data_IF_854261486474
#
_entry.id   IF_854261486474
#
_cell.length_a   1.000
_cell.length_b   1.000
_cell.length_c   1.000
_cell.angle_alpha   90.00
_cell.angle_beta   90.00
_cell.angle_gamma   90.00
#
_symmetry.space_group_name_H-M   'P 1'
#
loop_
_entity.id
_entity.type
_entity.pdbx_description
1 polymer ?
#
# COMPACT_ATOMS: atom_id res chain seq x y z
N UNK A 1 -2.73 -1.33 -19.71
CA UNK A 1 -3.64 -0.54 -21.27
C UNK A 1 -2.31 0.13 -21.82
N UNK A 2 -2.38 -0.13 -23.03
CA UNK A 2 -1.80 1.29 -24.17
C UNK A 2 -3.09 2.42 -24.15
N UNK A 3 -2.70 3.08 -24.48
CA UNK A 3 -3.84 4.29 -24.94
C UNK A 3 -3.20 5.44 -26.00
N UNK A 4 -4.12 5.65 -26.95
CA UNK A 4 -4.04 6.98 -27.97
C UNK A 4 -3.24 7.98 -27.11
N UNK A 5 -4.08 8.31 -25.93
CA UNK A 5 -4.12 9.72 -25.37
C UNK A 5 -4.01 9.37 -24.03
N UNK A 6 -2.46 10.22 -23.02
CA UNK A 6 -2.72 10.23 -21.61
C UNK A 6 -2.81 11.87 -21.39
N UNK A 7 -3.96 11.72 -20.56
CA UNK A 7 -3.86 13.13 -19.63
C UNK A 7 -3.96 13.05 -18.56
N UNK A 8 -3.03 14.33 -18.02
CA UNK A 8 -2.35 14.19 -17.03
C UNK A 8 -3.86 15.28 -16.19
N UNK A 9 -4.42 14.76 -15.18
CA UNK A 9 -5.15 15.48 -14.53
C UNK A 9 -4.63 16.24 -13.20
N UNK A 10 -3.64 15.67 -12.26
CA UNK A 10 -2.73 16.59 -11.13
C UNK A 10 -1.02 15.95 -11.68
N UNK A 11 -0.06 16.72 -11.33
CA UNK A 11 1.02 16.53 -11.62
C UNK A 11 1.86 16.86 -9.83
N UNK A 12 0.73 16.69 -9.23
CA UNK A 12 1.36 15.93 -7.42
C UNK A 12 0.91 14.82 -7.18
N UNK A 13 1.60 14.22 -6.62
CA UNK A 13 1.26 13.16 -5.50
C UNK A 13 1.62 13.36 -4.02
N UNK A 14 0.89 12.68 -3.36
CA UNK A 14 1.33 12.17 -1.81
C UNK A 14 2.07 11.06 -2.31
N UNK A 15 3.44 11.23 -1.01
CA UNK A 15 4.03 9.63 -1.33
C UNK A 15 4.46 9.07 -0.04
N UNK A 16 3.08 9.44 0.89
CA UNK A 16 3.44 9.38 2.46
C UNK A 16 3.75 10.48 3.52
N UNK A 17 4.79 11.29 2.69
CA UNK A 17 4.94 12.49 3.97
C UNK A 17 4.46 13.44 3.26
N UNK A 18 4.68 14.00 1.83
CA UNK A 18 4.43 15.56 1.67
C UNK A 18 3.58 15.35 0.12
N UNK A 19 3.04 16.41 -0.14
CA UNK A 19 2.44 16.54 -1.33
C UNK A 19 4.22 17.38 -2.05
N UNK A 20 4.49 15.92 -3.25
CA UNK A 20 5.48 16.68 -4.56
C UNK A 20 4.98 16.44 -5.72
N UNK A 21 5.47 17.24 -6.73
CA UNK A 21 5.72 17.39 -7.73
C UNK A 21 6.10 15.37 -8.24
N UNK A 22 5.59 15.08 -9.44
CA UNK A 22 5.88 13.88 -10.64
C UNK A 22 7.91 14.09 -10.12
N UNK A 23 8.70 12.50 -10.47
CA UNK A 23 9.92 13.13 -11.32
C UNK A 23 9.63 12.57 -12.62
N UNK A 24 10.75 12.94 -13.40
CA UNK A 24 10.72 12.89 -14.51
C UNK A 24 10.63 11.17 -15.06
N UNK A 25 10.83 10.35 -14.61
CA UNK A 25 10.49 8.42 -14.75
C UNK A 25 9.37 8.44 -14.37
N UNK A 26 8.48 9.15 -13.25
CA UNK A 26 6.98 9.11 -13.34
C UNK A 26 6.04 9.69 -14.51
N UNK A 27 6.76 10.29 -14.91
CA UNK A 27 6.41 11.13 -16.17
C UNK A 27 6.37 10.64 -17.18
N UNK A 28 7.68 10.17 -17.38
CA UNK A 28 7.97 9.25 -18.60
C UNK A 28 7.39 7.85 -18.22
N UNK A 29 7.01 7.26 -17.82
CA UNK A 29 6.23 5.88 -17.27
C UNK A 29 4.98 6.08 -17.26
N UNK A 30 4.23 6.99 -17.10
CA UNK A 30 2.90 7.48 -17.24
C UNK A 30 2.40 7.57 -19.07
N UNK A 31 3.44 8.86 -19.46
CA UNK A 31 3.21 9.69 -20.62
C UNK A 31 3.74 8.37 -21.51
N UNK A 32 4.51 7.34 -21.24
CA UNK A 32 4.89 6.61 -22.39
C UNK A 32 3.44 5.29 -22.80
N UNK A 33 2.87 5.60 -21.91
CA UNK A 33 1.78 4.43 -22.30
C UNK A 33 0.94 5.25 -23.46
N UNK A 34 1.14 6.18 -23.60
CA UNK A 34 0.30 7.03 -25.49
C UNK A 34 0.98 6.70 -25.90
N UNK A 35 0.33 5.78 -27.01
CA UNK A 35 1.06 5.26 -28.33
C UNK A 35 2.01 4.17 -28.46
N UNK A 36 1.49 3.14 -29.05
CA UNK A 36 2.16 1.63 -28.92
C UNK A 36 2.93 1.56 -30.63
N UNK A 37 3.56 1.25 -31.09
CA UNK A 37 4.63 0.66 -32.28
C UNK A 37 3.47 -0.33 -32.37
N UNK A 38 2.52 -0.38 -33.79
CA UNK A 38 1.54 -1.05 -34.26
C UNK A 38 0.27 -1.20 -33.91
N UNK A 39 -0.28 -0.08 -32.86
CA UNK A 39 -1.63 0.24 -32.60
C UNK A 39 -1.91 1.70 -33.08
N UNK A 40 -1.10 2.49 -33.10
CA UNK A 40 -1.32 3.86 -33.06
C UNK A 40 -0.13 4.08 -33.91
N UNK A 41 -0.49 5.32 -34.83
CA UNK A 41 0.63 6.05 -35.76
C UNK A 41 1.53 6.83 -34.73
N UNK A 42 1.08 7.75 -33.78
CA UNK A 42 1.04 8.20 -32.65
C UNK A 42 0.69 8.41 -31.22
N UNK A 43 1.44 8.49 -30.22
CA UNK A 43 0.51 8.70 -28.87
C UNK A 43 0.55 9.90 -28.33
N UNK A 44 -0.50 10.82 -27.86
CA UNK A 44 -0.76 12.17 -27.40
C UNK A 44 -0.44 12.33 -25.63
N UNK A 45 0.09 13.12 -25.57
CA UNK A 45 0.08 13.22 -23.85
C UNK A 45 -0.06 14.82 -23.75
N UNK A 46 -1.07 15.02 -22.88
CA UNK A 46 -1.95 15.83 -22.20
C UNK A 46 -2.13 16.33 -20.95
N UNK A 47 -2.27 17.72 -20.66
CA UNK A 47 -2.78 18.13 -19.24
C UNK A 47 -3.94 18.97 -19.00
N UNK A 48 -4.78 18.88 -18.09
CA UNK A 48 -5.72 20.21 -18.03
C UNK A 48 -5.61 21.18 -17.76
N UNK A 49 -4.95 21.62 -17.86
CA UNK A 49 -4.24 23.34 -17.79
C UNK A 49 -2.78 23.56 -18.58
N UNK A 50 -2.99 24.80 -19.38
CA UNK A 50 -1.57 25.43 -19.65
C UNK A 50 0.05 25.42 -18.74
N UNK A 51 -0.20 25.55 -17.60
CA UNK A 51 0.78 25.44 -16.46
C UNK A 51 1.33 23.92 -16.25
N UNK A 52 0.67 23.31 -15.99
CA UNK A 52 0.83 21.60 -16.20
C UNK A 52 1.45 20.83 -17.30
N UNK A 53 0.87 20.87 -18.35
CA UNK A 53 1.10 20.80 -19.86
C UNK A 53 2.58 21.05 -20.33
N UNK A 54 3.10 22.38 -19.35
CA UNK A 54 4.52 23.48 -19.87
C UNK A 54 5.42 22.31 -18.88
N UNK A 55 5.17 22.14 -17.74
CA UNK A 55 6.01 21.17 -16.68
C UNK A 55 5.92 19.80 -17.20
N UNK A 56 4.95 19.28 -17.86
CA UNK A 56 4.76 17.31 -18.54
C UNK A 56 5.74 17.46 -19.71
N UNK A 57 5.85 18.71 -20.34
CA UNK A 57 6.85 18.67 -21.50
C UNK A 57 7.86 19.03 -21.17
N UNK A 58 8.39 19.52 -20.37
CA UNK A 58 10.01 19.69 -19.50
C UNK A 58 10.73 18.57 -19.26
N UNK A 59 9.47 17.69 -18.21
CA UNK A 59 9.61 16.68 -17.58
C UNK A 59 9.78 15.22 -18.45
N UNK A 60 8.61 14.83 -18.98
CA UNK A 60 8.71 14.28 -20.63
C UNK A 60 10.19 14.22 -20.72
N UNK A 61 10.44 15.06 -21.46
CA UNK A 61 11.58 15.05 -22.30
C UNK A 61 13.39 15.62 -21.98
N UNK A 62 13.26 15.27 -20.31
CA UNK A 62 14.55 15.60 -19.85
C UNK A 62 15.14 13.70 -19.52
N UNK A 63 16.15 14.14 -19.68
CA UNK A 63 17.02 13.10 -19.34
C UNK A 63 16.59 12.19 -18.29
N UNK A 64 16.77 10.65 -18.07
CA UNK A 64 16.98 9.76 -17.07
C UNK A 64 17.29 10.15 -15.99
N UNK A 65 17.09 10.08 -14.61
CA UNK A 65 18.08 10.47 -13.48
C UNK A 65 19.06 8.96 -13.69
N UNK A 66 20.16 8.87 -13.64
CA UNK A 66 20.75 7.51 -13.47
C UNK A 66 20.48 6.90 -11.91
N UNK A 67 20.38 5.98 -11.95
CA UNK A 67 20.55 5.16 -10.71
C UNK A 67 21.91 5.14 -10.41
N UNK A 68 21.48 5.58 -9.29
CA UNK A 68 23.03 5.42 -8.13
C UNK A 68 23.18 4.63 -7.26
N UNK A 69 22.37 4.15 -6.31
CA UNK A 69 21.97 3.00 -5.43
C UNK A 69 21.14 2.25 -6.01
N UNK A 70 21.56 0.93 -5.24
CA UNK A 70 20.51 -0.66 -4.67
C UNK A 70 20.37 -0.53 -3.94
N UNK A 71 19.10 -1.16 -3.50
CA UNK A 71 18.53 -1.19 -2.02
C UNK A 71 18.66 -2.63 -1.59
N UNK A 72 19.05 -2.70 -0.59
CA UNK A 72 19.40 -4.07 0.40
C UNK A 72 18.81 -3.97 1.63
N UNK A 73 18.01 -5.38 2.05
CA UNK A 73 17.42 -5.61 2.97
C UNK A 73 18.25 -6.69 3.69
N UNK A 74 17.94 -6.76 5.35
CA UNK A 74 18.64 -7.63 6.22
C UNK A 74 18.60 -9.23 6.35
N UNK A 75 19.72 -10.02 5.75
CA UNK A 75 19.38 -10.92 5.68
C UNK A 75 19.12 -11.72 7.09
N UNK A 76 19.13 -13.02 7.39
CA UNK A 76 19.19 -14.08 8.38
C UNK A 76 20.57 -13.34 9.21
N UNK A 77 21.42 -13.77 8.63
CA UNK A 77 22.67 -13.70 8.97
C UNK A 77 22.97 -12.73 9.56
N UNK A 78 22.69 -11.56 8.83
CA UNK A 78 22.82 -9.98 9.34
C UNK A 78 22.44 -9.80 10.43
N UNK A 79 21.21 -10.15 10.81
CA UNK A 79 20.68 -9.83 12.13
C UNK A 79 20.70 -10.70 13.05
N UNK A 80 21.47 -11.71 12.99
CA UNK A 80 21.94 -12.75 14.46
C UNK A 80 22.75 -12.18 14.88
N UNK A 81 23.72 -11.17 14.41
CA UNK A 81 25.20 -10.60 14.64
C UNK A 81 24.38 -9.31 15.79
N UNK A 82 23.25 -9.03 15.42
CA UNK A 82 22.78 -7.79 16.42
C UNK A 82 22.25 -8.23 17.19
N UNK A 83 22.05 -7.87 18.50
CA UNK A 83 22.08 -7.74 19.81
C UNK A 83 20.08 -7.28 20.04
N UNK A 84 19.33 -7.60 20.83
CA UNK A 84 18.19 -7.46 21.11
C UNK A 84 17.42 -8.33 20.34
N UNK A 85 15.67 -7.51 20.85
CA UNK A 85 14.50 -8.40 19.83
C UNK A 85 14.46 -8.02 18.26
N UNK A 86 13.95 -8.69 17.60
CA UNK A 86 13.98 -8.66 16.08
C UNK A 86 13.42 -7.22 15.51
N UNK A 87 12.78 -6.34 16.34
CA UNK A 87 12.17 -5.12 15.88
C UNK A 87 13.34 -4.03 15.88
N UNK A 88 14.29 -4.11 17.00
CA UNK A 88 15.77 -3.56 17.09
C UNK A 88 16.50 -3.82 16.69
N UNK A 89 16.48 -5.22 15.87
CA UNK A 89 17.49 -5.56 15.36
C UNK A 89 17.40 -4.97 13.53
N UNK A 90 16.20 -4.47 13.15
CA UNK A 90 15.79 -4.40 12.24
C UNK A 90 16.03 -2.71 12.11
N UNK A 91 15.83 -2.36 13.05
CA UNK A 91 15.94 -0.67 13.49
C UNK A 91 17.41 -0.36 13.46
N UNK A 92 17.95 -0.91 14.04
CA UNK A 92 19.27 -0.89 14.53
C UNK A 92 20.27 -1.39 12.83
N UNK A 93 19.94 -1.72 12.33
CA UNK A 93 20.56 -2.27 10.84
C UNK A 93 20.39 -1.52 9.95
N UNK A 94 18.80 -1.09 9.84
CA UNK A 94 18.50 -0.26 9.13
C UNK A 94 19.34 1.39 9.35
N UNK A 95 19.87 2.01 10.38
CA UNK A 95 20.57 2.75 11.30
C UNK A 95 22.14 3.01 11.13
N UNK A 96 22.37 1.63 11.32
CA UNK A 96 23.82 0.64 11.32
C UNK A 96 24.16 1.15 10.18
N UNK A 97 25.78 1.60 9.86
CA UNK A 97 26.45 1.89 8.91
C UNK A 97 27.24 0.49 8.01
N UNK A 98 26.05 -0.81 8.82
CA UNK A 98 26.91 -2.04 8.09
C UNK A 98 27.08 -1.86 6.86
N UNK A 99 26.66 -1.04 5.92
CA UNK A 99 27.10 -1.07 4.58
C UNK A 99 28.85 -0.83 4.29
N UNK A 100 29.92 -1.49 3.90
CA UNK A 100 30.71 -1.56 4.09
C UNK A 100 31.43 0.27 3.39
N UNK A 101 32.19 0.93 3.73
CA UNK A 101 32.49 2.60 3.38
C UNK A 101 32.30 2.72 1.81
N UNK A 102 32.97 1.50 1.02
CA UNK A 102 33.40 1.53 -0.24
C UNK A 102 32.50 1.03 -0.86
N UNK A 103 30.97 1.13 -0.64
CA UNK A 103 29.53 0.49 -0.73
C UNK A 103 28.86 1.40 -0.97
N UNK A 104 29.20 2.42 0.38
CA UNK A 104 28.42 3.47 0.70
C UNK A 104 27.53 4.31 -0.34
N UNK A 105 28.36 4.96 -1.49
CA UNK A 105 28.02 5.61 -2.53
C UNK A 105 27.14 4.61 -3.89
N UNK A 106 26.90 3.43 -3.22
CA UNK A 106 26.18 2.48 -4.12
C UNK A 106 25.10 1.91 -3.66
N UNK A 107 24.94 1.99 -2.54
CA UNK A 107 24.12 0.63 -1.64
C UNK A 107 23.65 1.44 -0.49
N UNK A 108 22.01 1.36 -0.74
CA UNK A 108 21.21 2.21 0.35
C UNK A 108 20.21 0.93 1.38
N UNK A 109 20.19 1.07 2.13
CA UNK A 109 18.71 0.38 2.87
C UNK A 109 17.74 0.45 2.27
N UNK A 110 17.09 -0.86 2.01
CA UNK A 110 15.38 -0.75 1.75
C UNK A 110 14.34 -0.16 2.71
N UNK A 111 13.47 -0.24 2.47
CA UNK A 111 12.50 0.53 2.94
C UNK A 111 11.93 -0.82 4.20
N UNK A 112 11.89 -0.48 5.32
CA UNK A 112 12.22 -1.38 6.53
C UNK A 112 10.55 -1.32 7.33
N UNK A 113 10.24 0.12 7.02
CA UNK A 113 8.32 0.26 7.91
C UNK A 113 8.01 -0.39 8.40
N UNK A 114 7.39 -1.83 7.39
CA UNK A 114 6.50 -2.11 7.47
C UNK A 114 6.86 -3.68 8.06
N UNK A 115 8.12 -4.31 7.78
CA UNK A 115 8.79 -5.27 8.52
C UNK A 115 8.82 -4.55 9.88
N UNK A 116 9.00 -3.63 10.24
CA UNK A 116 9.81 -3.21 11.86
C UNK A 116 7.97 -2.76 12.46
N UNK A 117 7.08 -2.71 12.30
CA UNK A 117 6.00 -2.26 12.57
C UNK A 117 5.30 -3.87 12.94
N UNK A 118 5.39 -4.65 11.90
CA UNK A 118 5.54 -6.36 12.43
C UNK A 118 6.13 -6.99 13.00
N UNK A 119 7.35 -6.52 13.28
CA UNK A 119 8.64 -7.11 14.32
C UNK A 119 8.27 -6.62 15.74
N UNK A 120 8.19 -5.40 15.86
CA UNK A 120 7.28 -4.52 17.41
C UNK A 120 5.94 -5.26 17.71
N UNK A 121 4.81 -5.81 16.80
CA UNK A 121 3.88 -6.81 17.18
C UNK A 121 4.11 -8.14 17.69
N UNK A 122 5.28 -8.71 17.38
CA UNK A 122 5.83 -9.94 18.37
C UNK A 122 6.36 -9.91 19.68
N UNK A 123 6.45 -10.43 20.73
CA UNK A 123 7.29 -10.83 21.70
C UNK A 123 8.04 -11.52 21.54
N UNK A 124 9.32 -11.36 22.46
CA UNK A 124 10.83 -11.52 21.93
C UNK A 124 10.85 -13.53 22.79
N UNK A 125 9.41 -13.89 23.25
CA UNK A 125 9.56 -15.28 23.67
C UNK A 125 8.84 -15.98 22.57
N UNK A 126 7.82 -15.18 21.59
CA UNK A 126 7.11 -15.63 20.40
C UNK A 126 8.29 -15.34 19.12
N UNK A 127 8.86 -14.39 19.23
CA UNK A 127 10.30 -14.90 18.29
C UNK A 127 11.05 -16.10 18.57
N UNK A 128 11.59 -16.07 19.95
CA UNK A 128 12.73 -17.12 20.18
C UNK A 128 11.82 -18.59 20.31
N UNK A 129 10.55 -18.55 19.88
CA UNK A 129 9.68 -20.03 19.89
C UNK A 129 9.69 -20.30 18.54
N UNK A 130 9.50 -19.84 17.79
CA UNK A 130 9.80 -19.65 15.96
C UNK A 130 10.91 -19.75 15.23
N UNK A 131 11.82 -19.46 16.08
CA UNK A 131 13.18 -18.79 15.66
C UNK A 131 13.19 -18.00 14.64
N UNK A 132 14.40 -17.44 14.87
CA UNK A 132 14.61 -16.40 13.98
C UNK A 132 14.31 -16.20 12.56
N UNK A 133 14.74 -17.49 11.79
CA UNK A 133 14.11 -17.57 10.33
C UNK A 133 12.90 -17.28 9.88
N UNK A 134 12.21 -18.16 11.09
CA UNK A 134 10.80 -18.40 10.85
C UNK A 134 9.91 -16.86 11.07
N UNK A 135 10.59 -16.41 12.22
CA UNK A 135 10.25 -14.73 12.58
C UNK A 135 10.15 -13.99 11.17
N UNK A 136 11.07 -14.12 10.56
CA UNK A 136 11.57 -13.31 9.36
C UNK A 136 10.34 -13.33 8.46
N UNK A 137 10.29 -14.96 7.79
CA UNK A 137 8.87 -14.90 7.04
C UNK A 137 7.97 -14.23 7.80
N UNK A 138 7.29 -14.49 8.63
CA UNK A 138 6.04 -14.03 9.29
C UNK A 138 6.15 -12.45 9.44
N UNK A 139 7.21 -11.43 9.45
CA UNK A 139 6.89 -10.03 9.31
C UNK A 139 7.26 -9.41 7.96
N UNK A 140 7.59 -10.39 6.66
CA UNK A 140 7.81 -10.37 5.29
C UNK A 140 6.63 -10.24 4.58
N UNK A 141 5.48 -10.52 5.14
CA UNK A 141 3.74 -10.74 4.90
C UNK A 141 3.85 -9.61 4.20
N UNK A 142 2.69 -9.39 2.72
CA UNK A 142 2.45 -8.24 2.29
C UNK A 142 1.31 -7.26 3.30
N UNK A 143 1.55 -6.90 4.24
CA UNK A 143 0.84 -6.11 5.07
C UNK A 143 0.69 -4.43 4.63
N UNK A 144 -0.37 -3.76 5.23
CA UNK A 144 -0.36 -2.35 5.32
C UNK A 144 -1.30 -2.03 6.35
N UNK A 145 -1.30 -1.14 7.34
CA UNK A 145 -1.39 -0.46 8.32
C UNK A 145 -3.35 -0.98 8.53
N UNK A 146 -3.62 -0.89 7.67
CA UNK A 146 -5.48 -1.79 7.96
C UNK A 146 -5.17 -3.45 8.07
N UNK A 147 -4.74 -3.77 7.44
CA UNK A 147 -4.59 -5.63 7.13
C UNK A 147 -3.69 -5.79 8.49
N UNK A 148 -2.94 -5.19 9.37
CA UNK A 148 -2.05 -5.62 10.52
C UNK A 148 -2.65 -6.28 11.22
N UNK A 149 -3.91 -5.86 11.53
CA UNK A 149 -4.93 -6.87 12.71
C UNK A 149 -5.16 -7.97 12.22
N UNK A 150 -5.10 -8.45 11.12
CA UNK A 150 -5.34 -9.80 10.83
C UNK A 150 -4.02 -10.70 10.20
N UNK A 151 -3.16 -10.18 10.05
CA UNK A 151 -2.00 -10.43 9.94
C UNK A 151 -1.73 -10.70 11.39
N UNK A 152 -1.89 -10.72 12.64
CA UNK A 152 -1.68 -10.74 13.90
C UNK A 152 -2.40 -12.11 14.24
N UNK A 153 -4.22 -11.95 13.92
CA UNK A 153 -4.62 -12.87 14.32
C UNK A 153 -4.08 -14.88 13.58
N UNK A 154 -3.65 -14.19 12.46
CA UNK A 154 -2.73 -15.02 11.62
C UNK A 154 -1.43 -16.09 12.33
N UNK A 155 -0.71 -14.47 12.66
CA UNK A 155 0.60 -15.00 13.64
C UNK A 155 0.34 -15.90 14.66
N UNK A 156 -0.43 -15.10 15.89
CA UNK A 156 -1.53 -16.05 16.63
C UNK A 156 -1.67 -17.25 16.68
N UNK A 157 -2.25 -17.97 15.63
CA UNK A 157 -2.68 -19.20 14.94
C UNK A 157 -1.71 -19.93 15.14
N UNK A 158 -0.73 -19.48 14.25
CA UNK A 158 0.59 -20.39 13.56
C UNK A 158 1.27 -20.50 15.23
N UNK A 159 1.62 -19.60 15.51
CA UNK A 159 2.30 -19.48 17.55
C UNK A 159 1.84 -20.52 18.19
N UNK A 160 0.07 -20.65 18.59
CA UNK A 160 -0.28 -21.55 18.80
C UNK A 160 -0.80 -22.88 18.46
N UNK A 161 -0.25 -23.50 17.52
CA UNK A 161 -0.11 -24.29 16.78
C UNK A 161 -1.55 -24.44 15.98
N UNK A 162 -2.42 -23.59 15.64
CA UNK A 162 -4.13 -23.81 15.33
C UNK A 162 -3.75 -23.42 13.76
N UNK A 163 -5.10 -23.86 13.04
CA UNK A 163 -5.50 -23.12 12.01
C UNK A 163 -5.18 -21.86 11.62
N UNK A 164 -5.08 -21.25 10.67
CA UNK A 164 -5.26 -19.68 10.72
C UNK A 164 -6.69 -19.28 10.47
N UNK A 165 -7.20 -18.20 10.79
CA UNK A 165 -8.35 -17.53 10.37
C UNK A 165 -8.83 -17.80 9.39
N UNK A 166 -10.18 -18.21 8.38
CA UNK A 166 -10.27 -17.61 7.30
C UNK A 166 -10.47 -16.05 7.48
N UNK A 167 -10.25 -15.07 6.12
CA UNK A 167 -10.31 -13.73 6.50
C UNK A 167 -11.83 -13.08 5.98
N UNK A 168 -12.39 -12.12 6.83
CA UNK A 168 -13.54 -11.23 6.95
C UNK A 168 -13.95 -11.34 5.51
N UNK A 169 -15.47 -11.65 5.49
CA UNK A 169 -15.97 -12.52 4.34
C UNK A 169 -16.01 -10.91 4.07
N UNK A 170 -15.71 -10.26 2.69
CA UNK A 170 -16.66 -9.16 2.01
C UNK A 170 -18.43 -9.39 1.45
N UNK A 171 -18.71 -8.01 1.68
CA UNK A 171 -20.15 -7.66 1.30
C UNK A 171 -20.78 -8.60 -0.42
N UNK A 172 -21.31 -9.51 -0.44
CA UNK A 172 -22.06 -9.99 -1.52
C UNK A 172 -22.26 -9.27 -2.81
N UNK A 173 -22.82 -7.79 -2.74
CA UNK A 173 -22.68 -6.91 -3.78
C UNK A 173 -21.72 -5.35 -3.27
N UNK A 174 -21.11 -4.87 -4.35
CA UNK A 174 -20.60 -3.48 -3.58
C UNK A 174 -21.31 -2.26 -4.60
N UNK A 175 -22.18 -1.57 -4.11
CA UNK A 175 -22.76 -0.68 -3.91
C UNK A 175 -22.39 0.74 -3.49
N UNK A 176 -21.57 0.79 -2.60
CA UNK A 176 -21.07 1.56 -1.81
C UNK A 176 -19.47 2.42 -1.75
N UNK A 177 -18.92 2.92 -1.60
CA UNK A 177 -17.59 3.14 -1.73
C UNK A 177 -17.04 2.35 -0.22
N UNK A 178 -17.77 2.46 0.71
CA UNK A 178 -17.77 1.50 2.16
C UNK A 178 -17.59 0.11 1.68
N UNK A 179 -18.10 -0.54 1.04
CA UNK A 179 -18.61 -1.93 0.63
C UNK A 179 -17.33 -1.89 -0.27
N UNK A 180 -16.96 -1.36 -1.13
CA UNK A 180 -15.45 -1.10 -1.67
C UNK A 180 -14.25 -1.39 -1.02
N UNK A 181 -14.17 -0.47 -0.09
CA UNK A 181 -13.22 -0.75 0.49
C UNK A 181 -13.09 -1.56 2.07
N UNK A 182 -14.22 -2.78 1.81
CA UNK A 182 -14.43 -3.49 2.94
C UNK A 182 -13.77 -5.04 2.21
N UNK A 183 -14.33 -5.08 0.51
CA UNK A 183 -13.74 -6.02 -0.33
C UNK A 183 -12.21 -5.22 -0.13
N UNK A 184 -11.69 -4.74 -0.58
CA UNK A 184 -10.47 -4.18 -0.69
C UNK A 184 -9.73 -5.26 0.67
N UNK A 185 -10.34 -4.75 1.59
CA UNK A 185 -9.69 -5.19 3.01
C UNK A 185 -9.63 -6.92 2.75
N UNK A 186 -10.87 -7.17 2.80
CA UNK A 186 -10.94 -8.90 2.34
C UNK A 186 -9.92 -8.93 2.04
N UNK A 187 -9.44 -8.86 0.60
CA UNK A 187 -8.47 -8.95 -0.76
C UNK A 187 -7.02 -8.97 0.25
N UNK A 188 -7.18 -8.09 0.91
CA UNK A 188 -5.64 -7.67 1.46
C UNK A 188 -5.28 -8.76 2.42
N UNK A 189 -6.63 -9.72 3.10
CA UNK A 189 -6.26 -10.09 4.10
C UNK A 189 -6.23 -11.95 3.50
N UNK A 190 -6.94 -12.09 2.49
CA UNK A 190 -6.81 -13.39 1.74
C UNK A 190 -5.57 -13.24 1.03
N UNK A 191 -4.57 -12.00 0.57
CA UNK A 191 -3.54 -12.02 -0.09
C UNK A 191 -2.39 -12.50 0.90
N UNK A 192 -2.39 -11.60 2.15
CA UNK A 192 -2.03 -12.46 4.04
C UNK A 192 -1.93 -13.75 4.01
N UNK A 193 -2.76 -14.18 3.67
CA UNK A 193 -3.19 -15.93 4.17
C UNK A 193 -2.44 -17.07 3.17
N UNK A 194 -2.67 -16.30 2.29
CA UNK A 194 -2.28 -17.40 1.25
C UNK A 194 -0.79 -16.87 0.79
N UNK A 195 0.02 -15.78 1.30
CA UNK A 195 1.33 -15.39 1.33
C UNK A 195 1.90 -16.27 2.29
N UNK A 196 1.41 -16.58 3.59
CA UNK A 196 1.52 -17.33 4.67
C UNK A 196 1.76 -18.99 4.57
N UNK A 197 0.89 -18.96 3.75
CA UNK A 197 0.35 -20.64 3.59
C UNK A 197 1.44 -21.51 2.37
N UNK A 198 2.26 -20.49 1.40
CA UNK A 198 2.94 -20.78 0.33
C UNK A 198 4.43 -21.10 1.43
N UNK A 199 4.33 -20.92 2.52
CA UNK A 199 5.16 -20.94 3.52
C UNK A 199 5.75 -22.33 3.94
N UNK A 200 6.90 -23.37 3.67
CA UNK A 200 6.80 -24.55 4.05
C UNK A 200 6.28 -24.53 5.86
N UNK A 201 7.04 -24.00 6.99
CA UNK A 201 6.64 -23.97 7.92
C UNK A 201 5.18 -23.65 8.00
N UNK A 202 4.78 -22.73 6.99
CA UNK A 202 3.20 -22.28 8.05
C UNK A 202 1.68 -23.19 7.20
N UNK A 203 2.05 -24.23 5.99
CA UNK A 203 1.32 -24.58 5.25
C UNK A 203 0.68 -25.22 6.09
N UNK A 204 1.03 -26.23 7.21
CA UNK A 204 -0.09 -27.03 8.07
C UNK A 204 -0.69 -26.63 8.86
N UNK A 205 -1.05 -25.12 8.72
CA UNK A 205 -1.88 -24.37 9.57
C UNK A 205 -3.10 -23.58 8.90
N UNK A 206 -2.88 -24.02 7.46
CA UNK A 206 -3.15 -22.91 6.57
C UNK A 206 -4.24 -24.55 5.97
N UNK A 207 -5.35 -25.11 6.28
CA UNK A 207 -6.34 -25.72 6.07
C UNK A 207 -7.30 -25.31 5.10
N UNK A 208 -7.66 -23.80 4.98
CA UNK A 208 -8.17 -23.09 3.67
C UNK A 208 -7.52 -22.53 2.54
N UNK A 209 -6.80 -22.71 2.36
CA UNK A 209 -6.29 -22.25 1.30
C UNK A 209 -6.90 -22.15 -0.21
N UNK A 210 -7.57 -23.17 -1.02
CA UNK A 210 -8.70 -23.42 -2.01
C UNK A 210 -9.43 -22.50 -2.00
N UNK A 211 -10.04 -22.41 -0.93
CA UNK A 211 -11.42 -22.20 -0.35
C UNK A 211 -10.98 -20.39 -0.13
N UNK A 212 -9.67 -19.85 0.47
CA UNK A 212 -9.20 -18.46 0.22
C UNK A 212 -8.73 -18.19 -0.71
N UNK A 213 -8.55 -18.95 -1.87
CA UNK A 213 -7.90 -18.64 -2.82
C UNK A 213 -9.31 -18.52 -4.15
N UNK A 214 -10.41 -19.19 -3.90
CA UNK A 214 -11.45 -18.77 -4.70
C UNK A 214 -11.76 -17.70 -4.09
N UNK A 215 -11.92 -17.34 -2.93
CA UNK A 215 -12.84 -16.03 -2.48
C UNK A 215 -12.19 -15.06 -2.61
N UNK A 216 -11.22 -15.21 -2.90
CA UNK A 216 -10.02 -13.80 -3.46
C UNK A 216 -10.16 -13.55 -4.90
N UNK A 217 -10.52 -14.44 -5.74
CA UNK A 217 -10.61 -14.72 -6.66
C UNK A 217 -12.57 -14.03 -7.29
N UNK A 218 -13.27 -14.38 -6.23
CA UNK A 218 -14.77 -14.06 -6.06
C UNK A 218 -14.56 -12.39 -6.05
N UNK A 219 -13.74 -11.86 -4.80
CA UNK A 219 -13.99 -10.65 -4.31
C UNK A 219 -13.24 -9.51 -5.35
N UNK A 220 -12.13 -10.18 -6.31
CA UNK A 220 -12.03 -9.54 -7.41
C UNK A 220 -12.66 -9.47 -8.37
N UNK A 221 -13.64 -10.30 -9.09
CA UNK A 221 -14.09 -10.08 -9.72
C UNK A 221 -15.39 -9.35 -9.54
N UNK A 222 -15.96 -9.16 -8.26
CA UNK A 222 -17.01 -8.26 -7.64
C UNK A 222 -16.42 -6.75 -7.47
N UNK A 223 -15.37 -6.50 -7.20
CA UNK A 223 -14.45 -5.09 -7.22
C UNK A 223 -14.65 -4.68 -9.43
N UNK A 224 -14.33 -5.61 -10.22
CA UNK A 224 -14.51 -5.45 -11.13
C UNK A 224 -15.64 -4.73 -11.86
N UNK A 225 -17.08 -5.77 -11.56
CA UNK A 225 -18.07 -5.32 -11.60
C UNK A 225 -18.67 -4.12 -11.32
N UNK A 226 -18.20 -3.97 -10.08
CA UNK A 226 -18.87 -2.73 -9.26
C UNK A 226 -18.61 -1.77 -9.80
N UNK A 227 -17.08 -1.54 -10.49
CA UNK A 227 -16.10 -0.33 -10.94
C UNK A 227 -16.90 -0.30 -12.10
N UNK A 228 -17.14 -1.39 -13.31
CA UNK A 228 -17.87 -1.11 -14.44
C UNK A 228 -19.12 -0.54 -14.42
N UNK A 229 -20.09 -0.59 -13.28
CA UNK A 229 -20.88 0.06 -12.99
C UNK A 229 -21.38 1.53 -12.47
N UNK A 230 -20.06 2.02 -12.81
CA UNK A 230 -20.42 3.20 -12.00
C UNK A 230 -20.62 3.73 -10.98
N UNK A 231 -20.21 2.86 -10.11
CA UNK A 231 -20.46 2.51 -8.02
C UNK A 231 -20.22 4.78 -8.31
N UNK A 232 -20.78 5.52 -7.51
CA UNK A 232 -21.14 6.68 -6.81
C UNK A 232 -19.82 6.18 -5.79
N UNK A 233 -18.59 6.92 -6.17
CA UNK A 233 -17.51 7.00 -5.17
C UNK A 233 -16.97 8.55 -4.47
N UNK A 234 -18.42 9.49 -5.30
CA UNK A 234 -18.24 11.03 -4.73
C UNK A 234 -18.35 10.47 -3.00
N UNK A 235 -17.44 11.20 -2.60
CA UNK A 235 -17.03 11.66 -0.96
C UNK A 235 -18.31 12.13 -0.60
N UNK A 236 -18.47 11.82 0.62
CA UNK A 236 -19.92 12.55 1.16
C UNK A 236 -19.70 13.29 2.45
N UNK A 237 -20.29 14.47 2.96
CA UNK A 237 -19.90 14.98 4.42
C UNK A 237 -20.87 13.87 5.63
N UNK A 238 -20.79 13.25 6.64
CA UNK A 238 -20.91 12.03 7.27
C UNK A 238 -22.04 13.04 8.27
N UNK A 239 -21.95 14.71 8.19
CA UNK A 239 -23.14 14.96 8.94
C UNK A 239 -24.73 15.33 8.34
N UNK A 240 -24.53 15.50 7.08
CA UNK A 240 -25.39 15.42 6.67
C UNK A 240 -25.57 15.16 4.94
N UNK A 241 -24.78 13.94 4.49
CA UNK A 241 -24.49 12.99 3.05
C UNK A 241 -24.95 13.98 2.07
N UNK A 242 -24.33 15.73 1.87
CA UNK A 242 -24.01 16.05 0.64
C UNK A 242 -22.73 15.84 0.12
N UNK A 243 -22.98 15.27 -1.30
CA UNK A 243 -22.03 15.52 -1.78
C UNK A 243 -20.82 16.46 -1.20
N UNK A 244 -19.72 15.88 -1.55
CA UNK A 244 -18.38 17.26 -1.52
C UNK A 244 -17.94 17.07 -3.09
N UNK A 245 -17.78 18.38 -3.26
CA UNK A 245 -16.91 18.48 -4.61
C UNK A 245 -15.55 17.78 -4.72
N UNK A 246 -14.85 17.35 -5.62
CA UNK A 246 -13.81 16.81 -6.19
C UNK A 246 -12.18 17.02 -5.16
N UNK A 247 -11.96 17.77 -4.98
CA UNK A 247 -11.16 18.69 -4.25
C UNK A 247 -11.93 18.95 -2.88
N UNK A 248 -12.92 18.97 -2.36
CA UNK A 248 -13.27 19.60 -1.32
C UNK A 248 -12.04 18.94 0.10
N UNK A 249 -11.53 19.92 0.57
CA UNK A 249 -10.21 19.89 1.60
C UNK A 249 -10.76 18.73 2.75
N UNK A 250 -11.74 19.19 2.87
CA UNK A 250 -11.94 18.77 4.30
C UNK A 250 -13.61 17.26 4.52
N UNK A 251 -13.49 16.84 5.44
CA UNK A 251 -14.06 15.75 5.53
C UNK A 251 -16.00 16.33 5.44
N UNK A 252 -16.41 17.36 6.88
CA UNK A 252 -17.43 17.54 6.37
C UNK A 252 -17.30 18.80 5.38
N UNK A 253 -18.89 19.48 5.18
CA UNK A 253 -18.90 20.17 3.92
C UNK A 253 -19.03 21.38 4.83
N UNK A 254 -18.80 22.65 4.19
CA UNK A 254 -18.91 24.10 4.63
C UNK A 254 -19.95 24.45 5.50
N UNK A 255 -20.87 23.84 4.92
CA UNK A 255 -22.44 24.17 5.96
C UNK A 255 -22.10 23.45 7.46
N UNK A 256 -21.99 22.05 7.64
CA UNK A 256 -22.16 21.50 8.58
C UNK A 256 -20.68 21.68 9.56
N UNK A 257 -19.93 22.55 8.83
CA UNK A 257 -18.57 23.29 9.56
C UNK A 257 -19.22 23.67 10.35
N UNK A 258 -19.82 25.17 9.46
CA UNK A 258 -19.92 26.38 9.79
C UNK A 258 -20.93 26.00 11.37
N UNK A 259 -21.68 25.22 11.33
CA UNK A 259 -22.89 24.71 12.19
C UNK A 259 -22.10 24.47 13.70
N UNK A 260 -20.92 23.59 13.28
CA UNK A 260 -19.61 23.17 14.46
C UNK A 260 -19.56 24.41 15.64
N UNK A 261 -19.21 25.49 14.53
CA UNK A 261 -18.62 26.75 15.31
C UNK A 261 -19.68 27.65 15.72
N UNK A 262 -20.82 27.64 14.82
CA UNK A 262 -21.77 29.07 15.17
C UNK A 262 -22.31 28.57 17.05
N UNK A 263 -22.09 27.39 17.47
CA UNK A 263 -22.32 27.14 19.08
C UNK A 263 -21.86 27.48 20.06
N UNK A 264 -20.63 28.66 19.90
CA UNK A 264 -19.44 28.99 20.58
C UNK A 264 -19.62 30.61 20.19
N UNK A 265 -19.87 30.95 19.99
CA UNK A 265 -20.29 32.74 20.46
C UNK A 265 -21.48 33.36 21.54
N UNK A 266 -21.84 32.38 22.33
CA UNK A 266 -22.64 32.91 23.00
C UNK A 266 -21.75 32.92 24.92
N UNK A 267 -20.56 32.95 24.69
CA UNK A 267 -19.76 33.35 26.34
C UNK A 267 -18.71 34.35 26.16
N UNK A 268 -19.18 35.13 25.74
CA UNK A 268 -18.50 36.84 25.93
C UNK A 268 -19.36 37.69 26.68
#
# INVERSE_FOLDING_TARGET
LPADYVCFYEIEKFDGKQKRLLSTAEVQQIGGRAGRFGFSNAGIIGATNKRNLNIIRRLFNAEPVTLTHARVAPTYDDLIMIPGGLADQLIQWSALQSIPDNLRDKISTADLTEPIELAKMLTREEVEKVGLATALKLINAPTRNSSRGYWRKCADAILSGRAMPRPIPAPSRITTSKELEETEFAIAGADIYLWLSQRREFEGYAPFHEDVRELRFKWSENIDRALLQKLDTSRRCPQCGRVLQINHRYRLCDKCYAEQFEGYEDYW
#
